data_IF_263812723927
#
_entry.id   IF_263812723927
#
_cell.length_a   1.000
_cell.length_b   1.000
_cell.length_c   1.000
_cell.angle_alpha   90.00
_cell.angle_beta   90.00
_cell.angle_gamma   90.00
#
_symmetry.space_group_name_H-M   'P 1'
#
loop_
_entity.id
_entity.type
_entity.pdbx_description
1 polymer ?
#
# COMPACT_ATOMS: atom_id res chain seq x y z
N UNK A 1 -8.34 12.83 -7.81
CA UNK A 1 -7.51 12.37 -6.66
C UNK A 1 -8.44 12.81 -4.99
N UNK A 2 -8.70 12.31 -4.18
CA UNK A 2 -9.78 13.06 -3.05
C UNK A 2 -8.81 13.13 -1.87
N UNK A 3 -9.01 14.84 -1.19
CA UNK A 3 -7.73 14.72 0.02
C UNK A 3 -8.17 13.92 0.90
N UNK A 4 -6.60 13.80 1.73
CA UNK A 4 -6.49 12.74 2.40
C UNK A 4 -6.41 11.66 2.16
N UNK A 5 -6.40 11.37 0.75
CA UNK A 5 -5.99 9.99 -0.08
C UNK A 5 -4.67 9.83 -0.75
N UNK A 6 -3.77 8.79 -0.61
CA UNK A 6 -2.70 8.80 -1.47
C UNK A 6 -3.10 7.37 -2.41
N UNK A 7 -2.71 7.94 -3.76
CA UNK A 7 -2.65 6.90 -4.93
C UNK A 7 -1.50 6.16 -5.20
N UNK A 8 -1.17 5.01 -4.22
CA UNK A 8 -0.16 3.93 -4.94
C UNK A 8 -0.12 3.47 -6.06
N UNK A 9 0.52 3.99 -7.18
CA UNK A 9 0.68 3.24 -8.37
C UNK A 9 1.18 2.23 -7.79
N UNK A 10 0.59 1.11 -8.02
CA UNK A 10 1.03 -0.80 -8.09
C UNK A 10 2.02 -0.89 -8.66
N UNK A 11 3.15 -1.27 -7.76
CA UNK A 11 4.35 -1.97 -8.47
C UNK A 11 3.67 -3.23 -8.37
N UNK A 12 3.21 -4.13 -9.15
CA UNK A 12 3.23 -5.70 -8.65
C UNK A 12 4.13 -6.73 -7.66
N UNK A 13 5.21 -6.48 -9.03
CA UNK A 13 6.45 -7.39 -8.03
C UNK A 13 7.24 -6.50 -7.44
N UNK A 14 7.40 -6.63 -5.89
CA UNK A 14 8.16 -5.84 -5.06
C UNK A 14 9.96 -5.47 -5.89
N UNK A 15 10.28 -7.04 -6.31
CA UNK A 15 11.65 -6.80 -6.67
C UNK A 15 11.39 -5.50 -7.93
N UNK A 16 10.67 -5.32 -8.48
CA UNK A 16 10.85 -3.78 -9.75
C UNK A 16 10.69 -2.41 -8.55
N UNK A 17 9.92 -2.61 -7.40
CA UNK A 17 10.87 -1.72 -6.45
C UNK A 17 11.71 -0.46 -6.16
N UNK A 18 11.56 0.92 -5.99
CA UNK A 18 12.48 1.26 -5.63
C UNK A 18 13.01 0.73 -4.82
N UNK A 19 13.09 0.42 -3.34
CA UNK A 19 13.96 0.01 -2.48
C UNK A 19 13.91 -1.74 -2.37
N UNK A 20 13.21 -2.05 -3.57
CA UNK A 20 12.51 -3.51 -4.08
C UNK A 20 11.25 -3.85 -2.48
N UNK A 21 10.47 -3.15 -2.42
CA UNK A 21 9.08 -2.64 -1.46
C UNK A 21 8.06 -2.52 -2.75
N UNK A 22 6.73 -2.93 -2.14
CA UNK A 22 5.89 -2.37 -2.75
C UNK A 22 4.56 -1.82 -1.68
N UNK A 23 3.72 -1.59 -2.38
CA UNK A 23 2.27 -0.91 -1.23
C UNK A 23 1.81 -2.07 -0.49
N UNK A 24 1.83 -3.20 -0.93
CA UNK A 24 1.10 -4.49 -0.98
C UNK A 24 1.29 -4.45 0.69
N UNK A 25 2.24 -4.16 1.14
CA UNK A 25 2.89 -4.49 2.10
C UNK A 25 2.40 -3.92 3.33
N UNK A 26 2.07 -2.89 3.17
CA UNK A 26 1.09 -2.08 3.81
C UNK A 26 -0.16 -2.22 4.33
N UNK A 27 -0.34 -3.14 3.90
CA UNK A 27 -1.94 -3.84 4.03
C UNK A 27 -1.61 -4.99 4.87
N UNK A 28 -2.82 -5.27 5.74
CA UNK A 28 -2.77 -5.97 7.10
C UNK A 28 -2.82 -7.54 6.59
N UNK A 29 -2.27 -8.78 7.26
CA UNK A 29 -2.58 -9.93 6.37
C UNK A 29 -4.16 -10.50 6.66
N UNK A 30 -4.80 -9.83 7.94
CA UNK A 30 -6.24 -10.48 8.12
C UNK A 30 -7.10 -10.45 7.24
N UNK A 31 -7.93 -11.25 6.80
CA UNK A 31 -8.71 -12.07 5.98
C UNK A 31 -10.18 -10.90 6.25
N UNK A 32 -11.09 -10.43 5.36
CA UNK A 32 -12.05 -9.81 6.00
C UNK A 32 -13.23 -10.62 6.47
N UNK A 33 -13.93 -9.99 7.28
CA UNK A 33 -15.28 -11.06 8.08
C UNK A 33 -15.72 -11.95 7.92
N UNK A 34 -16.30 -11.07 6.23
CA UNK A 34 -17.45 -11.91 5.34
C UNK A 34 -16.44 -12.58 3.84
N UNK A 35 -16.56 -13.53 3.79
CA UNK A 35 -16.36 -13.72 2.41
C UNK A 35 -14.62 -14.68 2.90
N UNK A 36 -13.49 -14.02 3.64
CA UNK A 36 -12.41 -14.28 4.46
C UNK A 36 -11.69 -13.63 3.27
N UNK A 37 -11.92 -12.74 2.52
CA UNK A 37 -11.01 -12.72 1.38
C UNK A 37 -9.61 -11.73 1.56
N UNK A 38 -8.51 -11.60 0.69
CA UNK A 38 -7.65 -10.10 0.92
C UNK A 38 -7.77 -8.96 1.17
N UNK A 39 -7.29 -7.98 2.34
CA UNK A 39 -8.09 -6.74 2.33
C UNK A 39 -7.10 -6.30 1.75
N UNK A 40 -6.69 -6.09 0.52
CA UNK A 40 -6.15 -5.05 -0.76
C UNK A 40 -6.02 -3.34 -0.85
N UNK A 41 -7.58 -2.96 -0.18
CA UNK A 41 -7.63 -1.53 -0.35
C UNK A 41 -8.11 -1.33 0.89
N UNK A 42 -7.97 0.05 1.51
CA UNK A 42 -8.08 0.47 2.93
C UNK A 42 -7.18 0.40 3.64
N UNK A 43 -5.77 0.45 3.72
CA UNK A 43 -4.78 0.75 4.49
C UNK A 43 -4.95 2.40 5.02
N UNK A 44 -5.15 2.64 6.29
CA UNK A 44 -4.70 3.88 6.87
C UNK A 44 -2.90 4.35 6.47
N UNK A 45 -2.40 5.09 6.32
CA UNK A 45 -0.87 5.62 6.01
C UNK A 45 -0.73 7.00 6.51
N UNK A 46 0.66 7.12 7.33
CA UNK A 46 1.13 8.20 7.31
C UNK A 46 2.41 8.42 5.89
N UNK A 47 2.23 9.54 5.88
CA UNK A 47 3.24 10.17 4.74
C UNK A 47 4.17 10.94 5.82
N UNK A 48 5.27 11.64 5.06
CA UNK A 48 6.20 12.11 5.05
C UNK A 48 7.13 12.42 3.64
N UNK A 49 7.95 13.91 3.64
CA UNK A 49 8.16 13.92 2.21
C UNK A 49 9.89 13.23 2.51
N UNK A 50 10.17 12.19 1.18
CA UNK A 50 11.07 11.21 1.36
C UNK A 50 12.48 12.79 1.46
N UNK A 51 13.49 12.24 1.86
CA UNK A 51 14.83 12.70 1.68
C UNK A 51 15.31 12.82 0.19
N UNK A 52 15.91 14.06 -0.18
CA UNK A 52 16.38 14.36 -1.52
C UNK A 52 17.96 13.56 -1.61
N UNK A 53 17.87 12.79 -2.77
CA UNK A 53 19.27 12.41 -2.51
C UNK A 53 20.45 13.58 -3.46
#
# INVERSE_FOLDING_TARGET
ARPGVVHGLGVWWRKYGLDGTNVNELTHQRLTDMGREPSLYDCLVEVERAAAD
#
